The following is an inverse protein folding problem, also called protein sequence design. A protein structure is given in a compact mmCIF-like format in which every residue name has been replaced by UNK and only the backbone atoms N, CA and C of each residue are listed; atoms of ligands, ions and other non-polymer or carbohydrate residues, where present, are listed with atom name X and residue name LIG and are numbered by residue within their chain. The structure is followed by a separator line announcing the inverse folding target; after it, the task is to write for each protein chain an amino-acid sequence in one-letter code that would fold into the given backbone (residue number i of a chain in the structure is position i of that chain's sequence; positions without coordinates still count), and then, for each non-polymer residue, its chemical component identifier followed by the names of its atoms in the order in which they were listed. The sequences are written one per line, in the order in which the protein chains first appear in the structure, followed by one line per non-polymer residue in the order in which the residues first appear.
data_IF_843057600897
#
_entry.id   IF_843057600897
#
_cell.length_a   1.000
_cell.length_b   1.000
_cell.length_c   1.000
_cell.angle_alpha   90.00
_cell.angle_beta   90.00
_cell.angle_gamma   90.00
#
_symmetry.space_group_name_H-M   'P 1'
#
loop_
_entity.id
_entity.type
_entity.pdbx_description
1 polymer ?
#
# COMPACT_ATOMS: atom_id res chain seq x y z
N UNK A 1 17.03 4.42 11.80
CA UNK A 1 17.44 3.23 10.93
C UNK A 1 15.85 2.07 10.37
N UNK A 2 16.08 2.52 8.61
CA UNK A 2 14.88 1.52 8.41
C UNK A 2 15.29 0.18 7.74
N UNK A 3 15.19 -0.55 8.35
CA UNK A 3 15.62 -2.09 7.50
C UNK A 3 15.08 -1.84 5.87
N UNK A 4 15.31 -2.25 4.66
CA UNK A 4 14.82 -2.59 3.74
C UNK A 4 13.95 -3.76 3.75
N UNK A 5 12.79 -2.98 3.07
CA UNK A 5 11.45 -3.87 2.41
C UNK A 5 11.66 -5.65 2.12
N UNK A 6 11.04 -6.47 3.11
CA UNK A 6 10.60 -7.62 2.63
C UNK A 6 9.57 -7.60 1.27
N UNK A 7 9.76 -7.71 0.51
CA UNK A 7 9.15 -7.92 -0.81
C UNK A 7 7.82 -9.45 -0.58
N UNK A 8 6.85 -9.23 -0.48
CA UNK A 8 5.96 -10.46 -0.33
C UNK A 8 4.89 -10.71 -1.55
N UNK A 9 4.81 -9.85 -2.76
CA UNK A 9 4.04 -9.84 -3.49
C UNK A 9 4.44 -10.51 -4.59
N UNK A 10 4.81 -11.77 -4.42
CA UNK A 10 5.14 -12.70 -5.58
C UNK A 10 4.50 -12.45 -6.89
N UNK A 11 3.19 -12.49 -6.18
CA UNK A 11 1.84 -12.62 -7.37
C UNK A 11 1.95 -11.32 -8.57
N UNK A 12 2.28 -10.52 -7.94
CA UNK A 12 2.63 -9.02 -9.01
C UNK A 12 3.43 -9.42 -10.30
N UNK A 13 4.86 -10.28 -9.64
CA UNK A 13 5.24 -11.06 -11.01
C UNK A 13 4.78 -11.79 -11.86
N UNK A 14 3.38 -12.94 -11.37
CA UNK A 14 2.89 -13.07 -11.80
C UNK A 14 1.79 -12.81 -13.28
N UNK A 15 1.49 -11.70 -13.06
CA UNK A 15 0.70 -10.58 -13.71
C UNK A 15 1.25 -10.19 -14.58
N UNK A 16 2.56 -10.15 -14.45
CA UNK A 16 3.29 -9.24 -15.57
C UNK A 16 2.77 -9.95 -17.09
N UNK A 17 2.53 -11.46 -17.18
CA UNK A 17 2.03 -11.88 -18.41
C UNK A 17 0.93 -11.35 -19.23
N UNK A 18 0.01 -10.89 -18.28
CA UNK A 18 -1.39 -9.85 -19.04
C UNK A 18 -0.98 -8.76 -18.90
N UNK A 19 -0.03 -7.60 -18.04
CA UNK A 19 0.15 -7.10 -17.94
C UNK A 19 0.51 -5.89 -18.99
N UNK A 20 0.20 -4.46 -19.18
CA UNK A 20 0.22 -3.24 -20.20
C UNK A 20 1.62 -3.19 -20.53
N UNK A 21 1.67 -2.68 -21.77
CA UNK A 21 3.01 -2.10 -21.74
C UNK A 21 3.40 -0.97 -21.92
N UNK A 22 4.11 -0.64 -21.52
CA UNK A 22 5.20 1.25 -21.84
C UNK A 22 6.68 0.94 -22.60
N UNK A 23 6.14 1.79 -23.93
CA UNK A 23 7.35 1.86 -24.55
C UNK A 23 8.51 3.14 -23.61
N UNK A 24 9.57 2.53 -24.23
CA UNK A 24 11.28 3.05 -23.72
C UNK A 24 10.70 4.71 -23.55
N UNK A 25 10.49 5.63 -24.70
CA UNK A 25 10.44 6.96 -24.42
C UNK A 25 9.60 7.35 -23.53
N UNK A 26 8.18 6.59 -22.99
CA UNK A 26 7.19 7.06 -22.18
C UNK A 26 7.46 6.78 -20.74
N UNK A 27 8.79 5.88 -20.71
CA UNK A 27 9.67 5.18 -19.02
C UNK A 27 10.56 6.38 -18.92
N UNK A 28 11.36 6.82 -19.81
CA UNK A 28 12.49 7.64 -19.92
C UNK A 28 11.80 9.24 -19.34
N UNK A 29 10.41 9.56 -19.64
CA UNK A 29 9.81 10.94 -19.63
C UNK A 29 9.18 10.53 -18.14
N UNK A 30 9.02 8.91 -17.92
CA UNK A 30 8.34 9.04 -16.22
C UNK A 30 9.61 8.89 -15.33
N UNK A 31 10.88 8.82 -16.00
CA UNK A 31 11.95 8.43 -14.69
C UNK A 31 12.78 10.30 -14.41
N UNK A 32 12.89 10.49 -15.89
CA UNK A 32 12.45 12.27 -15.65
C UNK A 32 12.01 13.09 -14.67
N UNK A 33 10.25 13.10 -15.01
CA UNK A 33 9.70 13.42 -14.14
C UNK A 33 10.02 13.08 -12.83
N UNK A 34 9.93 12.38 -11.99
CA UNK A 34 10.35 11.70 -11.37
C UNK A 34 11.82 11.95 -10.30
N UNK A 35 12.82 12.09 -10.82
CA UNK A 35 14.27 13.24 -10.75
C UNK A 35 13.68 14.32 -10.58
N UNK A 36 13.28 15.30 -11.63
CA UNK A 36 12.35 16.65 -11.69
C UNK A 36 11.62 16.91 -10.45
N UNK A 37 10.87 15.73 -9.91
CA UNK A 37 10.33 16.08 -8.51
C UNK A 37 11.08 15.71 -6.91
N UNK A 38 12.09 15.34 -7.33
CA UNK A 38 12.85 14.78 -6.06
C UNK A 38 12.40 14.09 -5.53
N UNK A 39 11.62 12.75 -6.33
CA UNK A 39 10.53 11.97 -5.66
C UNK A 39 11.73 10.73 -5.49
N UNK A 40 11.66 9.81 -5.19
CA UNK A 40 11.70 8.85 -5.20
C UNK A 40 11.59 7.10 -6.06
N UNK A 41 12.65 6.45 -6.61
CA UNK A 41 11.99 5.10 -6.82
C UNK A 41 11.83 3.59 -6.30
N UNK A 42 12.32 2.73 -6.44
CA UNK A 42 12.27 1.32 -5.70
C UNK A 42 13.13 0.72 -6.39
N UNK A 43 13.99 -0.47 -6.04
CA UNK A 43 14.50 -1.48 -6.71
C UNK A 43 14.36 -2.43 -6.20
N UNK A 44 13.64 -3.96 -7.17
CA UNK A 44 13.49 -5.26 -6.12
C UNK A 44 14.90 -5.92 -6.17
N UNK A 45 15.68 -6.19 -5.12
CA UNK A 45 16.55 -7.20 -5.12
C UNK A 45 16.40 -8.56 -4.61
N UNK A 46 17.14 -9.66 -4.88
CA UNK A 46 16.48 -10.90 -4.25
C UNK A 46 18.22 -10.97 -3.36
N UNK A 47 18.04 -11.81 -2.44
CA UNK A 47 19.25 -12.11 -1.08
C UNK A 47 20.29 -13.42 -2.15
N UNK A 48 20.78 -13.55 -2.65
CA UNK A 48 21.88 -14.89 -3.27
C UNK A 48 21.44 -16.35 -2.66
N UNK A 49 21.38 -16.56 -1.28
CA UNK A 49 20.71 -17.79 -0.42
C UNK A 49 19.80 -16.93 -0.13
N UNK A 50 18.99 -16.79 0.31
CA UNK A 50 17.30 -16.72 0.56
C UNK A 50 16.45 -16.29 -0.64
N UNK A 51 15.34 -16.72 -0.13
CA UNK A 51 14.11 -16.73 -1.15
C UNK A 51 13.36 -15.41 -1.04
N UNK A 52 13.71 -14.84 -0.37
CA UNK A 52 13.21 -13.55 -0.08
C UNK A 52 13.92 -12.21 -1.15
N UNK A 53 13.10 -11.66 -1.67
CA UNK A 53 13.29 -10.06 -2.37
C UNK A 53 13.14 -9.09 -1.26
N UNK A 54 13.89 -7.90 -1.35
CA UNK A 54 14.17 -6.77 -0.47
C UNK A 54 13.79 -5.43 -1.70
N UNK A 55 12.97 -4.82 -1.20
CA UNK A 55 12.80 -3.30 -2.04
C UNK A 55 13.37 -2.51 -1.26
N UNK A 56 14.33 -1.72 -2.04
CA UNK A 56 15.33 -0.73 -1.58
C UNK A 56 15.00 0.72 -2.25
N UNK A 57 14.64 2.05 -1.47
CA UNK A 57 14.75 3.10 -2.15
C UNK A 57 15.89 3.71 -2.92
N UNK A 58 16.03 4.10 -4.12
CA UNK A 58 16.80 4.86 -4.53
C UNK A 58 16.34 6.13 -5.39
N UNK A 59 17.50 6.98 -5.73
CA UNK A 59 16.52 8.22 -5.90
C UNK A 59 17.48 8.48 -7.60
N UNK A 60 16.27 8.49 -8.66
CA UNK A 60 16.87 8.39 -9.98
C UNK A 60 17.82 10.11 -10.01
N UNK A 61 18.77 9.29 -11.42
CA UNK A 61 19.55 11.31 -12.09
C UNK A 61 18.73 10.96 -13.41
N UNK A 62 18.92 12.56 -14.11
CA UNK A 62 18.39 12.30 -15.29
C UNK A 62 18.70 11.43 -16.33
N UNK A 63 17.47 10.96 -16.87
CA UNK A 63 18.34 9.84 -18.09
C UNK A 63 18.25 10.46 -19.48
N UNK A 64 19.46 10.50 -20.08
CA UNK A 64 20.26 10.84 -21.37
C UNK A 64 20.38 9.79 -22.13
N UNK A 65 19.31 9.84 -23.11
CA UNK A 65 19.55 8.43 -23.91
C UNK A 65 18.81 7.20 -23.81
N UNK A 66 20.33 6.15 -23.56
CA UNK A 66 19.63 4.89 -23.14
C UNK A 66 19.94 4.73 -21.50
N UNK A 67 20.91 5.40 -21.15
CA UNK A 67 21.20 4.53 -20.02
C UNK A 67 20.28 5.16 -18.82
N UNK A 68 20.40 4.63 -17.71
CA UNK A 68 19.44 5.04 -16.19
C UNK A 68 20.56 4.71 -14.94
N UNK A 69 20.51 5.90 -14.44
CA UNK A 69 21.54 6.22 -13.13
C UNK A 69 20.47 6.14 -11.73
N UNK A 70 20.79 5.31 -11.09
CA UNK A 70 20.04 6.14 -9.92
C UNK A 70 21.02 5.77 -8.63
N UNK A 71 21.34 6.77 -7.54
CA UNK A 71 21.73 6.20 -6.14
C UNK A 71 20.90 5.60 -5.36
N UNK A 72 21.61 4.92 -4.34
CA UNK A 72 20.70 4.67 -2.81
C UNK A 72 20.53 5.12 -2.07
N UNK A 73 19.51 5.34 -1.46
CA UNK A 73 19.03 5.94 -0.36
C UNK A 73 19.86 5.65 0.95
N UNK A 74 20.76 7.34 1.16
CA UNK A 74 21.47 6.76 2.85
C UNK A 74 21.68 6.12 3.41
N UNK A 75 20.06 5.88 3.81
CA UNK A 75 19.57 4.82 5.01
C UNK A 75 20.18 3.00 4.51
N UNK A 76 20.66 3.20 2.90
CA UNK A 76 20.87 1.89 3.14
C UNK A 76 22.87 1.98 3.08
N UNK A 77 23.52 2.71 3.14
CA UNK A 77 25.04 2.85 3.27
C UNK A 77 25.53 1.66 3.75
N UNK A 78 24.87 0.59 4.81
CA UNK A 78 25.50 0.02 5.42
C UNK A 78 25.49 -1.15 5.07
N UNK A 79 24.48 -1.60 3.36
CA UNK A 79 23.95 -2.90 3.02
C UNK A 79 24.47 -3.17 2.14
N UNK A 80 25.30 -4.18 1.99
CA UNK A 80 26.10 -4.30 0.56
C UNK A 80 24.73 -5.15 -0.33
N UNK A 81 24.62 -4.02 -1.03
CA UNK A 81 23.15 -4.16 -2.03
C UNK A 81 24.44 -4.94 -3.56
N UNK A 82 25.21 -4.49 -3.52
CA UNK A 82 26.01 -4.95 -5.05
C UNK A 82 26.08 -6.59 -4.77
N UNK A 83 25.65 -7.62 -3.54
CA UNK A 83 25.81 -8.59 -3.58
C UNK A 83 24.66 -9.50 -3.54
N UNK A 84 23.37 -8.86 -3.97
CA UNK A 84 21.84 -9.06 -4.51
C UNK A 84 21.81 -9.48 -6.23
N UNK A 85 20.88 -10.07 -5.72
CA UNK A 85 20.39 -9.84 -7.61
C UNK A 85 19.18 -9.10 -7.59
N UNK A 86 19.79 -8.44 -8.62
CA UNK A 86 18.79 -7.25 -9.56
C UNK A 86 17.66 -7.69 -9.84
N UNK A 87 16.05 -7.56 -9.49
CA UNK A 87 14.73 -8.19 -10.18
C UNK A 87 14.18 -7.49 -10.78
N UNK A 88 13.46 -5.94 -10.30
CA UNK A 88 13.12 -4.79 -11.30
C UNK A 88 13.59 -3.31 -10.26
N UNK A 89 13.30 -2.58 -11.36
CA UNK A 89 12.95 -1.16 -10.95
C UNK A 89 11.34 -1.01 -10.78
N UNK A 90 11.06 -0.62 -10.00
CA UNK A 90 10.08 -0.20 -9.66
C UNK A 90 8.95 0.71 -9.32
N UNK A 91 8.93 1.54 -10.05
CA UNK A 91 8.37 2.68 -10.29
C UNK A 91 6.54 3.10 -9.89
N UNK A 92 6.13 3.89 -8.67
CA UNK A 92 5.52 4.29 -8.52
C UNK A 92 4.48 5.18 -9.92
N UNK A 93 3.59 5.18 -10.66
CA UNK A 93 3.19 5.37 -11.46
C UNK A 93 1.30 6.14 -11.62
N UNK A 94 0.69 7.07 -10.61
CA UNK A 94 -0.41 7.38 -10.46
C UNK A 94 -1.05 6.50 -9.51
N UNK A 95 -1.98 5.23 -10.14
CA UNK A 95 -2.52 4.22 -9.03
C UNK A 95 -1.98 2.76 -10.03
N UNK A 96 -1.30 2.79 -10.17
CA UNK A 96 -0.23 1.62 -11.05
C UNK A 96 1.27 2.00 -10.68
N UNK A 97 1.93 0.71 -10.97
CA UNK A 97 3.21 0.53 -10.48
C UNK A 97 3.84 0.39 -12.06
N UNK A 98 4.95 0.37 -12.30
CA UNK A 98 5.94 0.30 -13.51
C UNK A 98 7.21 -0.59 -13.13
N UNK A 99 6.76 -2.18 -13.70
CA UNK A 99 8.00 -2.91 -13.54
C UNK A 99 8.84 -2.73 -14.75
N UNK A 100 10.19 -2.29 -14.78
CA UNK A 100 11.42 -2.24 -16.08
C UNK A 100 11.96 -3.48 -15.36
N UNK A 101 11.92 -4.47 -16.16
CA UNK A 101 12.90 -5.83 -16.44
C UNK A 101 14.34 -5.25 -16.77
N UNK A 102 15.30 -5.40 -16.64
CA UNK A 102 16.66 -5.62 -17.40
C UNK A 102 17.87 -6.80 -17.08
N UNK A 103 18.26 -6.79 -17.47
CA UNK A 103 19.35 -7.98 -17.79
C UNK A 103 21.01 -7.56 -18.01
N UNK A 104 20.92 -6.17 -18.33
CA UNK A 104 22.35 -4.95 -18.52
C UNK A 104 21.97 -4.28 -17.41
N UNK A 105 22.71 -4.32 -15.90
CA UNK A 105 23.12 -3.44 -15.20
C UNK A 105 24.27 -3.64 -14.40
N UNK A 106 24.72 -2.70 -13.77
CA UNK A 106 25.65 -2.44 -12.37
C UNK A 106 25.24 -1.82 -11.36
N UNK A 107 25.38 -2.99 -10.47
CA UNK A 107 25.44 -2.34 -9.30
C UNK A 107 26.57 -2.36 -8.37
N UNK A 108 26.79 -1.02 -7.71
CA UNK A 108 28.02 -1.13 -6.33
C UNK A 108 27.45 -0.38 -5.24
N UNK A 109 27.95 0.17 -4.38
CA UNK A 109 27.93 0.71 -3.12
C UNK A 109 27.00 1.92 -3.15
N UNK A 110 26.78 2.89 -4.23
CA UNK A 110 26.50 3.98 -4.13
C UNK A 110 25.23 4.23 -5.14
N UNK A 111 24.75 3.05 -5.85
CA UNK A 111 24.06 2.67 -6.86
C UNK A 111 24.17 1.81 -7.58
N UNK A 112 22.99 1.88 -8.82
CA UNK A 112 23.06 1.18 -10.11
C UNK A 112 22.77 2.24 -11.15
N UNK A 113 23.81 1.51 -12.03
CA UNK A 113 23.60 2.11 -13.74
C UNK A 113 22.43 0.78 -14.38
N UNK A 114 22.07 1.22 -15.32
CA UNK A 114 21.18 0.31 -16.46
C UNK A 114 21.03 0.67 -17.59
N UNK A 115 20.37 -0.37 -18.81
CA UNK A 115 20.51 0.16 -19.81
C UNK A 115 18.77 -0.27 -19.80
N UNK A 116 18.05 0.99 -20.41
CA UNK A 116 16.73 0.75 -20.46
C UNK A 116 16.31 0.05 -21.53
N UNK A 117 15.17 -1.16 -20.61
CA UNK A 117 14.82 -1.78 -22.04
C UNK A 117 13.78 -0.94 -22.96
N UNK A 118 13.41 -1.82 -24.17
CA UNK A 118 12.91 -1.54 -24.99
C UNK A 118 11.39 -1.38 -24.27
N UNK A 119 10.73 -2.33 -23.93
CA UNK A 119 9.80 -2.64 -23.19
C UNK A 119 9.72 -2.87 -21.85
N UNK A 120 8.51 -1.82 -21.24
CA UNK A 120 8.34 -2.45 -19.75
C UNK A 120 7.17 -2.62 -18.88
N UNK A 121 6.47 -3.09 -18.09
CA UNK A 121 5.45 -3.05 -17.37
C UNK A 121 4.32 -2.37 -16.52
N UNK A 122 3.25 -2.05 -17.28
CA UNK A 122 2.41 -1.52 -16.35
C UNK A 122 1.35 -2.09 -15.46
N UNK A 123 1.81 -2.21 -14.50
CA UNK A 123 1.02 -3.60 -13.50
C UNK A 123 -0.01 -2.27 -12.65
N UNK A 124 -1.33 -2.62 -13.13
CA UNK A 124 -2.21 -2.23 -12.06
C UNK A 124 -3.22 -3.34 -11.30
N UNK A 125 -2.61 -3.28 -10.00
CA UNK A 125 -2.97 -4.24 -8.77
C UNK A 125 -4.15 -3.55 -8.43
N UNK A 126 -4.61 -2.15 -8.43
CA UNK A 126 -5.62 -1.73 -7.45
C UNK A 126 -7.03 -1.76 -8.21
N UNK A 127 -7.39 -3.19 -7.97
CA UNK A 127 -8.82 -3.18 -8.04
C UNK A 127 -9.40 -2.46 -7.87
N UNK A 128 -9.90 -0.79 -7.52
CA UNK A 128 -10.57 -0.65 -6.93
C UNK A 128 -9.77 1.04 -6.75
N UNK A 129 -10.67 2.32 -7.29
CA UNK A 129 -10.05 3.81 -7.02
C UNK A 129 -9.67 4.16 -5.03
N UNK A 130 -8.96 4.95 -5.34
CA UNK A 130 -9.13 5.09 -3.73
C UNK A 130 -9.96 7.18 -3.70
N UNK A 131 -9.84 7.35 -2.64
CA UNK A 131 -10.20 8.82 -2.47
C UNK A 131 -10.06 9.49 -1.49
N UNK A 132 -9.08 10.12 -1.38
CA UNK A 132 -8.65 11.08 -0.70
C UNK A 132 -9.79 11.45 0.39
N UNK A 133 -9.50 11.76 1.79
CA UNK A 133 -10.00 12.14 2.64
C UNK A 133 -9.54 13.38 3.31
N UNK A 134 -10.17 14.65 3.72
CA UNK A 134 -9.83 15.25 4.88
C UNK A 134 -10.68 15.61 6.01
N UNK A 135 -10.33 15.97 7.16
CA UNK A 135 -11.28 16.17 8.25
C UNK A 135 -12.34 14.84 8.71
N UNK A 136 -11.65 13.68 8.50
CA UNK A 136 -11.85 12.52 9.18
C UNK A 136 -11.08 12.40 9.84
N UNK A 137 -11.58 11.95 11.51
CA UNK A 137 -10.80 11.81 12.65
C UNK A 137 -10.62 10.33 12.98
N UNK A 138 -9.65 9.50 13.15
CA UNK A 138 -9.05 8.39 12.95
C UNK A 138 -8.66 7.67 14.15
N UNK A 139 -9.38 6.70 14.99
CA UNK A 139 -8.91 6.09 16.34
C UNK A 139 -8.89 4.52 15.95
N UNK A 140 -7.68 4.31 16.74
CA UNK A 140 -7.18 2.72 16.27
C UNK A 140 -6.63 2.04 18.01
N UNK A 141 -7.32 1.19 17.81
CA UNK A 141 -7.85 0.36 19.22
C UNK A 141 -6.81 -1.12 18.75
N UNK A 142 -6.31 -1.18 19.86
CA UNK A 142 -5.77 -3.28 20.19
C UNK A 142 -5.31 -3.33 21.58
N UNK A 143 -6.12 -4.44 22.00
CA UNK A 143 -5.55 -4.83 23.25
C UNK A 143 -5.14 -3.67 24.18
N UNK A 144 -5.72 -2.56 24.77
CA UNK A 144 -5.28 -1.46 25.57
C UNK A 144 -4.53 -0.43 25.01
N UNK A 145 -3.34 -0.81 23.29
CA UNK A 145 -2.93 0.15 23.20
C UNK A 145 -4.33 1.03 22.05
N UNK A 146 -4.02 2.58 22.53
CA UNK A 146 -4.76 3.47 21.74
C UNK A 146 -3.90 4.40 20.61
N UNK A 147 -3.94 4.93 19.53
CA UNK A 147 -3.16 5.70 18.68
C UNK A 147 -5.08 6.70 17.81
N UNK A 148 -4.42 8.15 17.73
CA UNK A 148 -5.49 8.68 17.30
C UNK A 148 -4.62 9.63 15.84
N UNK A 149 -5.51 10.17 15.15
CA UNK A 149 -5.43 10.88 14.35
C UNK A 149 -5.77 11.38 12.79
N UNK A 150 -6.07 10.91 11.42
CA UNK A 150 -6.37 11.28 10.79
C UNK A 150 -7.10 10.12 9.09
N UNK A 151 -8.29 9.83 8.58
CA UNK A 151 -7.81 9.06 7.42
C UNK A 151 -7.19 9.49 6.54
N UNK A 152 -6.45 9.60 6.01
CA UNK A 152 -5.50 9.97 4.31
C UNK A 152 -6.21 10.08 3.14
N UNK A 153 -6.91 9.00 2.96
CA UNK A 153 -7.63 7.89 2.17
C UNK A 153 -8.46 6.68 2.04
N UNK A 154 -8.98 6.39 1.51
CA UNK A 154 -9.88 4.73 1.43
C UNK A 154 -10.36 4.50 0.32
N UNK A 155 -9.74 2.81 -0.01
CA UNK A 155 -10.46 2.44 -1.14
C UNK A 155 -11.46 1.72 -0.35
N UNK A 156 -12.48 0.66 -1.53
CA UNK A 156 -13.54 -0.10 -1.10
C UNK A 156 -12.73 -1.31 -0.22
N UNK A 157 -11.80 -1.15 0.19
CA UNK A 157 -10.74 -2.81 0.82
C UNK A 157 -10.31 -2.16 1.65
N UNK A 158 -9.59 -0.94 1.47
CA UNK A 158 -8.72 -0.91 2.82
C UNK A 158 -8.78 0.72 3.25
N UNK A 159 -8.64 1.19 4.30
CA UNK A 159 -8.25 2.79 4.78
C UNK A 159 -7.07 2.86 5.07
N UNK A 160 -6.43 4.10 4.88
CA UNK A 160 -5.35 4.42 4.83
C UNK A 160 -5.19 5.85 5.75
N UNK A 161 -4.99 5.45 6.82
CA UNK A 161 -4.59 6.27 8.10
C UNK A 161 -3.10 6.86 8.45
N UNK A 162 -3.12 8.41 9.25
CA UNK A 162 -1.72 8.46 10.26
C UNK A 162 -2.46 8.80 11.06
N UNK A 163 -2.07 7.96 12.13
CA UNK A 163 -1.70 8.05 13.45
C UNK A 163 -0.64 8.36 14.36
N UNK A 164 -1.18 9.08 15.52
CA UNK A 164 0.01 9.13 16.44
C UNK A 164 -0.61 8.55 17.83
N UNK A 165 0.66 7.66 18.44
CA UNK A 165 -0.02 6.96 19.99
C UNK A 165 0.15 8.29 20.60
N UNK A 166 -1.19 8.18 21.81
CA UNK A 166 -1.06 8.87 23.05
C UNK A 166 -0.24 8.87 24.06
N UNK A 167 0.73 9.32 24.92
CA UNK A 167 1.04 8.91 26.04
C UNK A 167 0.31 8.43 26.81
N UNK A 168 0.48 7.38 28.02
CA UNK A 168 1.34 6.50 27.68
C UNK A 168 1.27 5.21 27.01
N UNK A 169 0.70 4.94 25.98
CA UNK A 169 0.53 4.38 24.21
C UNK A 169 1.51 4.34 24.05
N UNK A 170 2.49 3.20 23.18
CA UNK A 170 3.44 3.09 22.76
C UNK A 170 3.18 2.01 21.18
N UNK A 171 3.22 2.35 19.83
CA UNK A 171 3.76 1.49 18.53
C UNK A 171 3.71 0.25 18.91
N UNK A 172 4.97 0.01 20.22
CA UNK A 172 5.41 -1.12 20.70
C UNK A 172 4.78 -2.11 21.33
N UNK A 173 3.37 -1.59 21.58
CA UNK A 173 2.77 -2.44 21.59
C UNK A 173 1.48 -2.70 20.94
N UNK A 174 1.37 -2.56 19.63
CA UNK A 174 0.68 -2.69 18.62
C UNK A 174 1.29 -3.92 17.30
N UNK A 175 0.40 -4.60 17.73
CA UNK A 175 0.67 -6.02 16.81
C UNK A 175 0.33 -5.98 15.39
N UNK A 176 0.98 -6.11 14.47
CA UNK A 176 0.28 -6.05 12.97
C UNK A 176 0.14 -7.57 12.82
N UNK A 177 0.28 -8.33 13.12
CA UNK A 177 -0.20 -10.12 13.02
C UNK A 177 -1.82 -9.92 13.90
N UNK A 178 -2.26 -9.05 14.60
CA UNK A 178 -3.82 -9.14 14.67
C UNK A 178 -4.38 -8.06 14.99
N UNK A 179 -5.92 -8.39 14.91
CA UNK A 179 -6.75 -7.40 14.22
C UNK A 179 -6.71 -5.98 15.19
N UNK A 180 -7.19 -4.96 14.49
CA UNK A 180 -7.38 -3.50 15.45
C UNK A 180 -8.94 -3.30 15.47
N UNK A 181 -9.51 -2.50 15.87
CA UNK A 181 -10.84 -1.75 16.12
C UNK A 181 -10.28 -0.32 15.34
N UNK A 182 -11.24 -0.11 14.46
CA UNK A 182 -10.83 1.24 13.58
C UNK A 182 -12.11 2.25 13.67
N UNK A 183 -12.20 2.85 14.21
CA UNK A 183 -13.10 3.97 14.39
C UNK A 183 -12.74 4.85 13.31
N UNK A 184 -14.04 5.39 12.92
CA UNK A 184 -13.63 7.02 11.76
C UNK A 184 -14.76 7.96 12.32
N UNK A 185 -14.70 9.11 12.22
CA UNK A 185 -15.53 10.00 12.94
C UNK A 185 -15.68 11.56 11.87
N UNK A 186 -16.03 12.10 11.92
CA UNK A 186 -16.48 13.32 11.48
C UNK A 186 -16.13 14.63 12.73
N UNK A 187 -16.04 14.09 13.57
CA UNK A 187 -16.07 14.57 15.32
C UNK A 187 -16.86 14.95 15.43
N UNK A 188 -18.16 14.76 15.19
CA UNK A 188 -19.37 14.55 15.98
C UNK A 188 -19.94 13.04 15.56
N UNK A 189 -20.00 12.71 15.10
CA UNK A 189 -21.02 11.61 14.79
C UNK A 189 -19.74 10.12 14.23
N UNK A 190 -19.52 9.25 14.74
CA UNK A 190 -19.02 7.94 14.33
C UNK A 190 -19.68 7.18 13.14
N UNK A 191 -19.42 6.88 12.01
CA UNK A 191 -19.88 6.95 10.78
C UNK A 191 -19.11 5.26 10.40
N UNK A 192 -18.23 4.79 10.78
CA UNK A 192 -17.30 3.71 10.50
C UNK A 192 -16.92 3.74 12.07
N UNK A 193 -17.30 1.85 12.65
CA UNK A 193 -16.56 1.41 13.39
C UNK A 193 -16.47 -0.16 12.71
N UNK A 194 -15.36 -0.29 13.13
CA UNK A 194 -14.78 -2.22 12.32
C UNK A 194 -13.61 -2.45 12.99
N UNK A 195 -13.79 -4.07 12.56
CA UNK A 195 -12.20 -4.71 13.18
C UNK A 195 -11.53 -4.11 11.73
N UNK A 196 -10.29 -4.25 11.86
CA UNK A 196 -9.68 -4.44 10.95
C UNK A 196 -8.16 -5.19 10.52
N UNK A 197 -7.75 -5.90 9.66
CA UNK A 197 -6.56 -6.35 9.70
C UNK A 197 -5.49 -5.56 9.40
N UNK A 198 -4.12 -5.19 9.76
CA UNK A 198 -3.38 -4.21 9.87
C UNK A 198 -2.06 -4.87 8.17
N UNK A 199 -2.24 -4.59 7.37
CA UNK A 199 -1.72 -5.32 6.05
C UNK A 199 -0.25 -4.19 6.11
N UNK A 200 -0.15 -2.79 6.37
CA UNK A 200 0.92 -2.08 6.25
C UNK A 200 1.27 -1.22 7.34
N UNK A 201 2.27 -0.79 7.73
CA UNK A 201 2.75 0.57 8.57
C UNK A 201 4.02 1.07 8.35
N UNK A 202 4.19 2.33 8.03
CA UNK A 202 5.32 3.07 8.11
C UNK A 202 5.47 4.07 9.07
N UNK A 203 6.25 3.99 9.70
CA UNK A 203 7.04 5.41 10.44
C UNK A 203 6.92 6.46 9.40
N UNK A 204 6.57 7.92 9.89
CA UNK A 204 7.00 8.67 10.05
C UNK A 204 6.95 10.16 10.92
N UNK A 205 8.43 10.30 11.43
CA UNK A 205 8.56 11.13 12.86
C UNK A 205 7.40 10.18 13.88
N UNK A 206 6.93 11.22 14.68
CA UNK A 206 6.13 10.76 15.39
C UNK A 206 4.90 10.10 15.55
N UNK A 207 4.33 10.02 14.01
CA UNK A 207 3.27 9.22 13.37
C UNK A 207 3.52 8.38 12.90
N UNK A 208 2.32 7.43 12.80
CA UNK A 208 2.45 6.13 11.89
C UNK A 208 1.13 6.52 10.51
N UNK A 209 1.84 6.06 9.54
CA UNK A 209 0.96 5.69 8.51
C UNK A 209 0.36 4.03 8.53
N UNK A 210 -0.56 3.30 8.22
CA UNK A 210 -0.97 2.54 8.54
C UNK A 210 -2.12 2.23 7.93
N UNK A 211 -1.75 1.42 7.05
CA UNK A 211 -2.90 0.85 5.82
C UNK A 211 -3.88 -0.47 6.99
N UNK A 212 -4.89 -0.48 6.61
CA UNK A 212 -5.99 -1.17 7.53
C UNK A 212 -6.98 -2.18 6.40
N UNK A 213 -7.04 -3.03 6.67
CA UNK A 213 -8.51 -4.00 5.73
C UNK A 213 -9.36 -4.10 6.35
N UNK A 214 -10.82 -4.38 6.12
CA UNK A 214 -12.01 -4.53 7.30
C UNK A 214 -11.76 -6.28 7.23
N UNK A 215 -11.61 -6.68 8.65
CA UNK A 215 -11.73 -8.43 8.47
C UNK A 215 -13.61 -9.17 8.23
N UNK A 216 -14.28 -8.34 8.37
CA UNK A 216 -15.24 -8.83 7.36
C UNK A 216 -16.07 -7.56 6.13
N UNK A 217 -16.58 -8.39 5.10
CA UNK A 217 -16.44 -7.71 3.90
C UNK A 217 -17.59 -7.15 3.90
N UNK A 218 -18.55 -7.42 4.95
CA UNK A 218 -20.12 -7.08 5.67
C UNK A 218 -19.47 -5.54 6.35
N UNK A 219 -19.77 -4.04 5.37
CA UNK A 219 -20.36 -2.98 5.75
C UNK A 219 -21.68 -3.37 5.66
N UNK A 220 -21.95 -3.39 7.35
CA UNK A 220 -23.34 -3.69 7.58
C UNK A 220 -24.00 -2.13 8.14
N UNK A 221 -24.00 -1.45 6.80
CA UNK A 221 -24.01 0.18 6.57
C UNK A 221 -25.63 0.22 7.63
N UNK A 222 -26.60 -0.46 7.17
CA UNK A 222 -27.87 -0.43 7.59
C UNK A 222 -28.22 -1.65 8.85
N UNK A 223 -28.91 -0.71 9.93
CA UNK A 223 -29.87 -1.91 10.53
C UNK A 223 -30.59 -2.24 9.54
N UNK A 224 -30.69 -3.52 9.74
CA UNK A 224 -31.98 -4.25 8.63
C UNK A 224 -33.13 -3.73 9.47
N UNK A 225 -34.50 -2.80 8.41
CA UNK A 225 -35.47 -2.35 8.58
C UNK A 225 -36.52 -3.86 9.01
N UNK A 226 -36.74 -3.68 10.48
CA UNK A 226 -37.36 -4.60 10.57
C UNK A 226 -38.71 -4.46 9.93
N UNK A 227 -39.17 -5.29 8.72
CA UNK A 227 -40.15 -5.56 7.86
C UNK A 227 -41.44 -5.93 9.14
N UNK A 228 -41.80 -4.97 9.88
CA UNK A 228 -43.27 -4.89 10.75
C UNK A 228 -44.53 -4.94 9.57
N UNK A 229 -44.77 -6.25 9.21
CA UNK A 229 -46.33 -6.03 8.70
C UNK A 229 -46.90 -7.46 10.30
N UNK A 230 -47.62 -6.78 10.86
CA UNK A 230 -48.40 -7.80 11.79
C UNK A 230 -49.04 -8.57 10.32
N UNK A 231 -49.37 -9.09 10.17
CA UNK A 231 -50.34 -10.20 9.88
C UNK A 231 -51.60 -10.50 10.54
N UNK A 232 -52.52 -9.55 10.06
CA UNK A 232 -53.86 -9.39 11.05
C UNK A 232 -54.50 -11.07 10.66
N UNK A 233 -54.67 -12.24 11.77
CA UNK A 233 -55.67 -13.11 11.25
C UNK A 233 -56.78 -12.50 11.10
N UNK A 234 -57.55 -12.66 10.40
CA UNK A 234 -59.18 -13.14 9.90
C UNK A 234 -59.33 -14.22 8.97
N UNK A 235 -59.68 -14.89 10.02
CA UNK A 235 -60.65 -16.22 9.23
C UNK A 235 -61.94 -15.79 9.01
N UNK A 236 -62.18 -15.86 8.19
CA UNK A 236 -63.66 -16.16 7.63
C UNK A 236 -64.26 -17.25 7.57
N UNK A 237 -65.91 -17.54 8.14
CA UNK A 237 -65.81 -18.70 9.18
C UNK A 237 -66.89 -19.56 8.38
N UNK A 238 -67.42 -21.05 8.15
CA UNK A 238 -67.46 -22.23 7.53
C UNK A 238 -68.96 -21.68 6.70
N UNK A 239 -68.87 -22.12 5.75
CA UNK A 239 -70.20 -22.38 4.94
C UNK A 239 -70.39 -23.66 4.55
N UNK A 240 -71.50 -24.54 5.39
CA UNK A 240 -72.26 -25.44 5.34
C UNK A 240 -73.11 -25.19 4.87
N UNK A 241 -73.61 -26.18 3.47
CA UNK A 241 -74.73 -26.22 3.04
C UNK A 241 -74.82 -26.41 0.92
#
# INVERSE_FOLDING_TARGET
MLPPWLFRHNDLIGTIASAAHIDKKKLTNTLNYLHFKGDHLYVLLKHPRYEEGILVKAHPEPCLGDEFICHWDRAYSVYKLEQYDFQYLVLPHEQSIILVPTRMFVTNSDGMTMRLPEQSFVISQRQAPRFPCQGVKAELWQNGFQAEGVLMDFGPHAFHIRVQADSPSSFQWFNLDAPAALHLSDGKEVFYSGHCNCMYQKQDGRSREIILTPTDDQIQRFKAKSLRNPRRQSSPPPCHL
#
